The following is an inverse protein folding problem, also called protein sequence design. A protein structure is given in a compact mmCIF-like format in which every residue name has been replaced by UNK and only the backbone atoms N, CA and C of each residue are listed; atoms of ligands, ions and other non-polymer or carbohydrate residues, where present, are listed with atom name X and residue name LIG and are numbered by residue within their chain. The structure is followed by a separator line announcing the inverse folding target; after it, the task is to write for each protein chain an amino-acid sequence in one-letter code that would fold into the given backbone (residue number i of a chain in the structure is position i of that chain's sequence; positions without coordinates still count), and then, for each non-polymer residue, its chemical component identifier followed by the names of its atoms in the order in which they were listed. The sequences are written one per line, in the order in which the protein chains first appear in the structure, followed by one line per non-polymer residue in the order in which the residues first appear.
data_IF_710416602791
#
_entry.id   IF_710416602791
#
_cell.length_a   1.000
_cell.length_b   1.000
_cell.length_c   1.000
_cell.angle_alpha   90.00
_cell.angle_beta   90.00
_cell.angle_gamma   90.00
#
_symmetry.space_group_name_H-M   'P 1'
#
loop_
_entity.id
_entity.type
_entity.pdbx_description
1 polymer ?
#
# COMPACT_ATOMS: atom_id res chain seq x y z
N UNK A 1 -46.83 15.44 8.21
CA UNK A 1 -47.59 14.97 9.07
C UNK A 1 -47.35 13.44 9.67
N UNK A 2 -46.97 12.84 9.84
CA UNK A 2 -47.00 11.45 10.25
C UNK A 2 -46.05 11.02 11.47
N UNK A 3 -46.54 10.86 12.37
CA UNK A 3 -45.73 10.36 13.98
C UNK A 3 -45.83 9.36 13.80
N UNK A 4 -44.33 9.15 14.80
CA UNK A 4 -44.07 7.48 14.71
C UNK A 4 -43.35 7.77 16.81
N UNK A 5 -44.20 7.49 17.02
CA UNK A 5 -44.23 7.50 18.60
C UNK A 5 -43.31 7.18 19.56
N UNK A 6 -43.17 7.66 20.38
CA UNK A 6 -42.52 7.28 21.53
C UNK A 6 -42.21 5.67 22.03
N UNK A 7 -41.09 5.30 21.96
CA UNK A 7 -40.35 3.95 21.89
C UNK A 7 -39.40 3.96 23.25
N UNK A 8 -40.05 4.05 24.69
CA UNK A 8 -39.12 3.32 26.02
C UNK A 8 -37.46 4.08 26.06
N UNK A 9 -37.73 4.48 26.74
CA UNK A 9 -36.10 5.28 27.66
C UNK A 9 -35.94 4.44 28.12
N UNK A 10 -35.06 3.16 27.72
CA UNK A 10 -34.63 2.16 28.41
C UNK A 10 -32.97 2.31 28.84
N UNK A 11 -32.83 2.38 29.74
CA UNK A 11 -31.04 2.92 30.13
C UNK A 11 -30.50 1.85 29.47
N UNK A 12 -29.63 1.81 28.54
CA UNK A 12 -28.79 0.55 27.91
C UNK A 12 -27.11 0.96 28.90
N UNK A 13 -27.55 -0.08 29.60
CA UNK A 13 -26.25 0.03 30.85
C UNK A 13 -24.99 -0.30 30.16
N UNK A 14 -24.26 0.30 30.67
CA UNK A 14 -22.18 0.44 30.16
C UNK A 14 -21.81 -1.10 29.95
N UNK A 15 -22.33 -1.95 30.27
CA UNK A 15 -22.32 -3.82 29.61
C UNK A 15 -22.42 -4.44 27.98
N UNK A 16 -22.33 -3.67 27.03
CA UNK A 16 -22.38 -4.02 25.57
C UNK A 16 -21.10 -5.06 25.22
N UNK A 17 -20.22 -5.14 26.24
CA UNK A 17 -18.92 -5.48 26.25
C UNK A 17 -18.85 -7.19 26.51
N UNK A 18 -18.94 -8.25 26.42
CA UNK A 18 -18.58 -9.91 27.51
C UNK A 18 -17.63 -9.71 27.96
N UNK A 19 -17.24 -9.94 29.06
CA UNK A 19 -16.47 -9.91 29.91
C UNK A 19 -14.89 -10.31 29.39
N UNK A 20 -14.85 -10.93 28.48
CA UNK A 20 -13.50 -11.93 28.54
C UNK A 20 -12.81 -10.61 26.75
N UNK A 21 -13.60 -9.32 25.83
CA UNK A 21 -12.92 -8.71 25.16
C UNK A 21 -12.02 -7.81 25.70
N UNK A 22 -11.00 -8.25 24.99
CA UNK A 22 -9.72 -7.71 24.83
C UNK A 22 -9.69 -5.70 24.54
N UNK A 23 -9.72 -4.53 24.94
CA UNK A 23 -9.88 -3.24 24.84
C UNK A 23 -8.86 -2.65 24.39
N UNK A 24 -8.55 -1.97 23.22
CA UNK A 24 -7.83 -1.33 22.94
C UNK A 24 -8.62 0.34 22.51
N UNK A 25 -8.06 1.19 22.41
CA UNK A 25 -8.19 2.77 21.88
C UNK A 25 -8.52 2.74 20.30
N UNK A 26 -7.89 2.23 19.76
CA UNK A 26 -7.76 2.00 17.74
C UNK A 26 -7.53 0.89 17.57
N UNK A 27 -8.62 0.43 16.65
CA UNK A 27 -7.86 -0.98 15.92
C UNK A 27 -8.57 -0.49 14.56
N UNK A 28 -6.87 -1.67 13.89
CA UNK A 28 -6.64 -1.08 12.28
C UNK A 28 -6.70 -2.68 12.07
N UNK A 29 -7.65 -2.85 10.42
CA UNK A 29 -8.33 -4.01 10.22
C UNK A 29 -7.54 -3.63 9.07
N UNK A 30 -6.07 -4.99 8.73
CA UNK A 30 -4.92 -4.91 7.93
C UNK A 30 -3.96 -4.71 7.61
N UNK A 31 -3.03 -5.27 8.18
CA UNK A 31 -1.65 -4.93 8.10
C UNK A 31 -1.00 -4.86 6.77
N UNK A 32 -1.02 -3.89 5.74
CA UNK A 32 -0.86 -3.44 4.75
C UNK A 32 0.01 -2.28 4.77
N UNK A 33 0.77 -1.66 4.08
CA UNK A 33 1.45 -0.41 3.83
C UNK A 33 0.18 0.65 4.86
N UNK A 34 -0.69 1.00 4.11
CA UNK A 34 -1.72 1.89 4.94
C UNK A 34 -2.05 1.65 6.39
N UNK A 35 -2.06 0.41 7.16
CA UNK A 35 -2.56 0.38 8.48
C UNK A 35 -1.47 0.38 9.25
N UNK A 36 0.18 -0.40 8.93
CA UNK A 36 0.93 -0.11 9.46
C UNK A 36 1.48 1.29 9.42
N UNK A 37 1.97 2.36 8.65
CA UNK A 37 2.10 3.18 8.35
C UNK A 37 0.77 4.27 9.10
N UNK A 38 -0.62 3.86 9.02
CA UNK A 38 -1.20 4.80 10.44
C UNK A 38 -0.93 4.73 11.69
N UNK A 39 -0.75 2.99 12.61
CA UNK A 39 -0.62 2.51 13.38
C UNK A 39 0.67 3.38 13.85
N UNK A 40 1.84 3.18 13.00
CA UNK A 40 2.93 3.79 13.49
C UNK A 40 2.82 5.64 13.50
N UNK A 41 2.33 6.12 12.97
CA UNK A 41 1.84 7.81 12.89
C UNK A 41 0.94 7.70 13.98
N UNK A 42 -0.03 7.08 14.35
CA UNK A 42 -0.43 7.06 15.90
C UNK A 42 0.23 7.01 16.93
N UNK A 43 0.99 6.09 16.51
CA UNK A 43 2.18 6.05 17.91
C UNK A 43 3.14 7.07 18.02
N UNK A 44 3.64 7.86 17.13
CA UNK A 44 4.87 8.55 17.04
C UNK A 44 3.56 10.11 17.60
N UNK A 45 2.25 10.13 17.41
CA UNK A 45 1.72 11.55 17.71
C UNK A 45 1.02 11.11 19.40
N UNK A 46 0.73 9.95 19.85
CA UNK A 46 0.48 9.74 21.11
C UNK A 46 1.59 8.47 21.28
N UNK A 47 2.66 8.20 22.23
CA UNK A 47 2.89 7.46 22.04
C UNK A 47 2.20 6.89 23.44
N UNK A 48 0.58 6.80 24.17
CA UNK A 48 0.20 6.11 25.09
C UNK A 48 -0.85 5.41 24.35
N UNK A 49 -1.20 6.28 23.39
CA UNK A 49 -2.14 5.34 22.39
C UNK A 49 -2.35 3.65 22.45
N UNK A 50 -3.15 3.15 23.09
CA UNK A 50 -2.98 1.78 22.53
C UNK A 50 -3.55 0.90 21.29
N UNK A 51 -2.64 0.81 20.12
CA UNK A 51 -3.39 0.18 18.80
C UNK A 51 -2.85 -1.06 18.72
N UNK A 52 -4.11 -1.51 17.96
CA UNK A 52 -3.74 -2.78 17.92
C UNK A 52 -4.65 -2.94 15.91
N UNK A 53 -3.65 -3.86 15.52
CA UNK A 53 -3.24 -4.47 14.25
C UNK A 53 -3.52 -5.28 13.39
N UNK A 54 -4.51 -5.90 12.84
CA UNK A 54 -5.31 -7.67 12.65
C UNK A 54 -4.83 -7.67 11.15
N UNK A 55 -3.69 -8.61 11.07
CA UNK A 55 -3.51 -8.91 9.68
C UNK A 55 -3.42 -10.03 9.09
N UNK A 56 -4.46 -10.28 7.70
CA UNK A 56 -4.53 -11.52 7.73
C UNK A 56 -3.48 -12.32 7.41
N UNK A 57 -2.63 -12.21 6.67
CA UNK A 57 -1.32 -12.92 6.35
C UNK A 57 -0.63 -12.76 7.67
N UNK A 58 0.16 -13.95 7.45
CA UNK A 58 1.55 -14.40 8.05
C UNK A 58 2.46 -13.26 7.93
N UNK A 59 3.62 -12.81 8.64
CA UNK A 59 4.42 -12.04 8.61
C UNK A 59 5.65 -12.84 9.24
N UNK A 60 7.00 -13.01 8.64
CA UNK A 60 7.48 -12.02 7.12
C UNK A 60 6.55 -12.40 6.16
N UNK A 61 6.43 -11.65 5.25
CA UNK A 61 6.09 -11.98 3.74
C UNK A 61 6.71 -12.02 3.14
N UNK A 62 6.45 -12.39 1.59
CA UNK A 62 7.81 -12.48 0.46
C UNK A 62 8.33 -11.28 0.13
N UNK A 63 9.75 -11.03 0.13
CA UNK A 63 10.19 -10.12 -0.61
C UNK A 63 9.78 -10.49 -1.82
N UNK A 64 9.71 -8.91 -2.74
CA UNK A 64 9.52 -9.43 -4.35
C UNK A 64 7.70 -9.67 -4.61
N UNK A 65 8.06 -10.65 -4.24
CA UNK A 65 6.44 -11.60 -4.54
C UNK A 65 5.24 -10.82 -3.41
N UNK A 66 5.63 -9.59 -2.65
CA UNK A 66 4.10 -9.69 -1.55
C UNK A 66 2.71 -9.03 -2.28
N UNK A 67 3.30 -7.62 -2.95
CA UNK A 67 2.17 -6.85 -3.47
C UNK A 67 2.74 -6.11 -4.52
N UNK A 68 1.59 -5.78 -5.73
CA UNK A 68 2.09 -4.67 -6.56
C UNK A 68 1.78 -3.54 -6.12
N UNK A 69 2.51 -2.08 -6.61
CA UNK A 69 2.44 -1.16 -5.86
C UNK A 69 4.20 -0.81 -5.27
N UNK A 70 4.71 -0.66 -6.09
CA UNK A 70 6.00 -0.33 -5.83
C UNK A 70 6.53 0.65 -6.03
N UNK A 71 6.26 1.55 -7.05
CA UNK A 71 6.87 2.97 -7.35
C UNK A 71 6.21 4.42 -6.54
N UNK A 72 6.74 4.48 -5.86
CA UNK A 72 6.79 5.93 -5.25
C UNK A 72 6.42 7.32 -5.85
N UNK A 73 5.23 8.22 -5.53
CA UNK A 73 5.46 9.41 -6.38
C UNK A 73 6.17 10.58 -4.67
N UNK A 74 6.48 11.55 -4.86
CA UNK A 74 7.00 12.29 -4.20
C UNK A 74 6.39 12.68 -2.83
N UNK A 75 5.15 13.11 -3.16
CA UNK A 75 4.15 12.97 -1.61
C UNK A 75 4.28 12.18 -0.71
N UNK A 76 3.57 10.89 -1.14
CA UNK A 76 3.73 9.29 -0.76
C UNK A 76 5.37 9.16 -0.38
N UNK A 77 6.64 9.35 -1.25
CA UNK A 77 7.72 9.64 -0.21
C UNK A 77 8.04 10.53 1.03
N UNK A 78 7.61 11.51 0.55
CA UNK A 78 7.50 12.25 1.89
C UNK A 78 7.16 11.96 2.97
N UNK A 79 5.91 11.24 2.62
CA UNK A 79 5.49 11.15 3.89
C UNK A 79 6.02 10.34 4.86
N UNK A 80 6.47 8.85 4.28
CA UNK A 80 7.65 7.83 4.56
C UNK A 80 8.50 8.18 5.00
N UNK A 81 9.56 9.27 4.25
CA UNK A 81 10.70 9.89 4.89
C UNK A 81 10.70 10.33 6.09
N UNK A 82 9.75 11.38 6.14
CA UNK A 82 9.50 12.66 6.92
C UNK A 82 8.49 12.44 8.17
N UNK A 83 7.32 12.34 7.66
CA UNK A 83 6.19 12.41 8.54
C UNK A 83 6.25 10.92 9.67
N UNK A 84 7.02 9.93 8.82
CA UNK A 84 7.18 8.44 9.54
C UNK A 84 8.45 8.28 9.91
N UNK A 85 9.31 9.19 9.61
CA UNK A 85 10.82 9.46 9.85
C UNK A 85 11.70 8.16 9.49
N UNK A 86 10.93 7.51 8.01
CA UNK A 86 12.18 6.33 7.54
C UNK A 86 12.91 6.65 6.48
N UNK A 87 13.20 7.67 6.77
CA UNK A 87 14.35 7.93 5.40
C UNK A 87 15.72 7.07 5.56
N UNK A 88 16.33 6.71 6.52
CA UNK A 88 17.38 5.83 6.57
C UNK A 88 17.39 4.47 6.04
N UNK A 89 15.75 3.91 6.65
CA UNK A 89 15.94 2.52 6.20
C UNK A 89 15.84 3.00 4.49
N UNK A 90 14.49 3.80 3.94
CA UNK A 90 14.57 4.11 2.26
C UNK A 90 15.75 4.08 1.15
N UNK A 91 16.97 4.87 1.90
CA UNK A 91 18.06 5.51 1.73
C UNK A 91 19.07 3.90 1.41
N UNK A 92 18.49 3.01 2.57
CA UNK A 92 19.60 1.98 2.93
C UNK A 92 18.78 0.66 1.99
N UNK A 93 17.35 0.54 1.59
CA UNK A 93 16.83 -0.93 1.74
C UNK A 93 16.04 -0.54 0.60
N UNK A 94 15.37 0.43 -0.36
CA UNK A 94 15.38 1.05 -1.54
C UNK A 94 15.58 1.40 -2.77
N UNK A 95 15.53 1.42 -4.15
CA UNK A 95 16.11 1.83 -4.94
C UNK A 95 15.65 3.50 -5.22
N UNK A 96 16.90 4.17 -5.16
CA UNK A 96 16.59 5.89 -5.21
C UNK A 96 15.87 5.91 -6.62
N UNK A 97 14.69 6.62 -6.92
CA UNK A 97 13.79 6.66 -8.12
C UNK A 97 14.07 7.90 -9.12
N UNK A 98 14.55 7.24 -10.32
CA UNK A 98 15.06 8.71 -11.56
C UNK A 98 13.64 8.98 -12.26
N UNK A 99 12.69 9.70 -11.42
CA UNK A 99 11.54 10.27 -11.74
C UNK A 99 10.61 8.92 -12.53
N UNK A 100 9.63 9.68 -13.01
CA UNK A 100 9.01 8.98 -14.51
C UNK A 100 9.66 9.61 -15.69
N UNK A 101 9.55 7.99 -16.49
CA UNK A 101 10.05 7.83 -18.06
C UNK A 101 8.89 7.20 -18.96
N UNK A 102 8.38 7.95 -19.87
CA UNK A 102 7.39 7.59 -20.89
C UNK A 102 8.32 7.29 -22.19
N UNK A 103 7.87 6.34 -22.85
CA UNK A 103 8.50 5.89 -24.47
C UNK A 103 7.31 5.60 -25.24
N UNK A 104 7.18 6.88 -25.90
CA UNK A 104 5.88 6.42 -27.29
C UNK A 104 6.43 5.85 -28.20
N UNK A 105 5.99 4.51 -28.87
CA UNK A 105 6.80 4.19 -29.67
C UNK A 105 6.20 4.63 -31.39
N UNK A 106 4.83 5.20 -31.68
CA UNK A 106 4.72 5.56 -32.89
C UNK A 106 5.10 4.53 -33.94
N UNK A 107 4.47 3.28 -33.39
CA UNK A 107 5.10 2.21 -34.31
C UNK A 107 6.54 1.43 -34.91
N UNK A 108 7.56 2.69 -33.99
CA UNK A 108 9.31 2.15 -33.94
C UNK A 108 9.64 0.82 -33.13
N UNK A 109 10.35 0.86 -33.50
CA UNK A 109 10.70 -0.77 -33.06
C UNK A 109 12.24 -0.28 -32.15
N UNK A 110 13.14 0.85 -32.56
CA UNK A 110 14.25 1.22 -32.15
C UNK A 110 14.40 2.97 -31.06
N UNK A 111 14.33 2.27 -29.74
CA UNK A 111 14.00 2.71 -28.47
C UNK A 111 14.26 4.26 -28.47
N UNK A 112 15.72 4.66 -29.24
CA UNK A 112 16.11 5.92 -29.07
C UNK A 112 15.35 6.80 -30.46
N UNK A 113 14.86 6.26 -30.91
CA UNK A 113 13.98 7.07 -31.94
C UNK A 113 12.38 6.68 -31.94
N UNK A 114 12.15 6.45 -30.36
CA UNK A 114 10.87 6.90 -29.68
C UNK A 114 10.62 8.56 -29.22
N UNK A 115 9.95 8.72 -28.74
CA UNK A 115 9.37 9.92 -28.05
C UNK A 115 9.54 9.54 -27.02
N UNK A 116 10.33 10.21 -26.35
CA UNK A 116 10.75 9.88 -24.64
C UNK A 116 10.63 11.24 -23.70
N UNK A 117 9.63 11.11 -23.05
CA UNK A 117 8.92 11.77 -21.97
C UNK A 117 9.64 11.69 -20.71
N UNK A 118 10.66 12.48 -19.96
CA UNK A 118 11.52 11.97 -18.33
C UNK A 118 12.35 13.16 -17.95
N UNK A 119 12.61 12.73 -16.95
CA UNK A 119 13.70 13.79 -16.32
C UNK A 119 15.16 13.58 -16.77
N UNK A 120 15.82 14.15 -17.00
CA UNK A 120 17.44 14.00 -17.45
C UNK A 120 18.22 14.06 -16.40
N UNK A 121 17.50 14.31 -15.00
CA UNK A 121 18.49 14.30 -13.95
C UNK A 121 18.06 13.98 -12.82
N UNK A 122 19.06 13.43 -11.93
CA UNK A 122 17.80 12.93 -10.63
C UNK A 122 16.63 14.16 -9.64
N UNK A 123 15.78 13.86 -9.82
CA UNK A 123 14.87 14.86 -8.74
C UNK A 123 15.50 15.68 -7.30
N UNK A 124 15.21 16.90 -7.34
CA UNK A 124 15.90 17.42 -5.70
C UNK A 124 15.36 16.37 -4.03
N UNK A 125 13.37 16.15 -5.13
CA UNK A 125 12.56 15.73 -4.06
C UNK A 125 12.68 14.26 -4.33
N UNK A 126 12.66 13.29 -3.06
CA UNK A 126 12.63 12.29 -3.04
C UNK A 126 11.52 11.44 -3.43
N UNK A 127 12.04 10.47 -4.18
CA UNK A 127 11.46 8.98 -4.40
C UNK A 127 11.72 8.12 -4.51
N UNK A 128 11.14 6.94 -4.07
CA UNK A 128 11.98 5.49 -4.35
C UNK A 128 10.96 4.47 -5.04
N UNK A 129 11.76 3.70 -5.36
CA UNK A 129 11.27 2.21 -5.54
C UNK A 129 10.96 1.15 -4.84
N UNK A 130 10.11 1.06 -3.81
CA UNK A 130 10.19 -0.10 -2.92
C UNK A 130 9.89 -1.30 -3.23
N UNK A 131 10.40 -2.59 -2.43
CA UNK A 131 10.03 -3.79 -2.62
C UNK A 131 8.88 -3.58 -1.44
N UNK A 132 8.14 -3.89 -1.90
CA UNK A 132 6.50 -4.27 -0.43
C UNK A 132 6.55 -5.54 -0.18
N UNK A 133 7.39 -6.10 -0.20
CA UNK A 133 7.58 -7.50 0.63
C UNK A 133 8.54 -6.90 1.97
N UNK A 134 9.59 -6.32 1.25
CA UNK A 134 10.95 -5.66 2.48
C UNK A 134 10.18 -4.58 3.47
N UNK A 135 9.37 -3.68 2.78
CA UNK A 135 8.97 -2.49 3.08
C UNK A 135 7.75 -3.18 4.17
N UNK A 136 7.04 -3.83 3.85
CA UNK A 136 6.36 -4.26 5.31
C UNK A 136 6.65 -5.21 6.32
N UNK A 137 8.07 -5.93 6.17
CA UNK A 137 7.69 -6.26 6.63
C UNK A 137 8.82 -5.28 7.70
N UNK A 138 9.65 -4.43 7.39
CA UNK A 138 10.55 -3.48 8.29
C UNK A 138 9.14 -2.76 8.95
N UNK A 139 8.24 -2.25 8.19
CA UNK A 139 6.90 -1.17 9.29
C UNK A 139 6.36 -2.45 9.97
N UNK A 140 5.90 -3.93 10.43
CA UNK A 140 5.18 -4.49 11.11
C UNK A 140 6.41 -4.64 12.00
N UNK A 141 8.12 -4.59 12.17
CA UNK A 141 8.70 -4.54 13.20
C UNK A 141 8.97 -3.66 14.03
N UNK A 142 8.78 -1.89 12.91
CA UNK A 142 8.58 -1.07 13.43
C UNK A 142 7.60 -0.67 14.18
N UNK A 143 6.62 -0.99 14.01
CA UNK A 143 5.51 -0.88 14.84
C UNK A 143 5.18 -1.64 16.30
N UNK A 144 5.59 -2.97 16.26
CA UNK A 144 5.49 -4.00 17.39
C UNK A 144 6.80 -2.95 17.94
N UNK A 145 8.09 -2.60 17.51
CA UNK A 145 9.39 -1.86 18.31
C UNK A 145 8.40 -0.47 19.16
N UNK A 146 7.52 0.59 18.40
CA UNK A 146 6.77 1.47 18.99
C UNK A 146 5.51 0.76 19.92
N UNK A 147 5.47 -0.70 20.28
CA UNK A 147 4.37 -1.03 20.90
C UNK A 147 3.28 -0.99 20.58
N UNK A 148 2.74 -1.21 19.30
CA UNK A 148 1.49 -1.98 18.49
C UNK A 148 1.06 -3.50 19.02
N UNK A 149 0.10 -3.42 19.34
CA UNK A 149 -0.42 -4.79 19.24
C UNK A 149 -0.64 -5.52 17.60
N UNK A 150 0.58 -6.19 16.92
CA UNK A 150 0.39 -6.56 15.30
C UNK A 150 -0.07 -7.89 15.42
N UNK A 151 -0.61 -8.41 15.12
CA UNK A 151 -1.09 -9.51 15.11
C UNK A 151 -1.42 -9.76 14.07
N UNK A 152 -0.41 -10.64 12.99
CA UNK A 152 -0.28 -11.45 12.11
C UNK A 152 -0.68 -12.65 11.65
N UNK A 153 -1.62 -13.45 10.84
CA UNK A 153 -2.46 -14.29 10.39
C UNK A 153 -3.63 -14.23 10.95
N UNK A 154 -4.45 -13.15 11.91
CA UNK A 154 -5.56 -12.88 12.18
C UNK A 154 -6.73 -12.74 11.28
N UNK A 155 -7.41 -13.69 11.18
CA UNK A 155 -8.70 -13.78 9.89
C UNK A 155 -10.09 -13.03 10.74
N UNK A 156 -10.35 -11.46 10.53
CA UNK A 156 -11.54 -10.98 10.86
C UNK A 156 -12.82 -11.55 10.41
N UNK A 157 -13.26 -12.20 11.15
CA UNK A 157 -14.77 -12.90 10.57
C UNK A 157 -15.92 -12.13 10.70
N UNK A 158 -16.09 -11.07 12.16
CA UNK A 158 -17.55 -10.36 12.20
C UNK A 158 -17.00 -9.07 12.77
N UNK A 159 -17.93 -7.98 12.45
CA UNK A 159 -17.99 -6.70 12.82
C UNK A 159 -18.84 -6.17 13.15
N UNK A 160 -19.10 -5.49 14.62
CA UNK A 160 -20.35 -4.97 15.23
C UNK A 160 -19.76 -3.58 15.62
N UNK A 161 -20.74 -2.95 14.86
CA UNK A 161 -20.65 -1.39 15.47
C UNK A 161 -20.77 -0.78 16.23
N UNK A 162 -20.60 -0.56 17.33
CA UNK A 162 -21.02 0.29 18.55
C UNK A 162 -21.59 1.21 17.89
N UNK A 163 -23.12 1.56 18.67
CA UNK A 163 -23.79 3.12 18.78
C UNK A 163 -23.65 3.55 19.94
N UNK A 164 -23.96 4.86 19.97
CA UNK A 164 -24.16 5.94 21.26
C UNK A 164 -23.17 5.85 22.03
N UNK A 165 -21.79 6.07 21.80
CA UNK A 165 -20.43 5.89 22.12
C UNK A 165 -19.91 4.17 22.83
N UNK A 166 -20.89 3.27 22.94
CA UNK A 166 -20.03 2.08 22.76
C UNK A 166 -19.08 1.84 21.74
N UNK A 167 -18.09 0.76 22.00
CA UNK A 167 -17.07 0.76 21.48
C UNK A 167 -17.29 -0.41 20.36
N UNK A 168 -16.80 -0.56 18.89
CA UNK A 168 -16.73 -1.58 17.70
C UNK A 168 -16.46 -2.63 18.68
N UNK A 169 -16.96 -3.95 18.35
CA UNK A 169 -16.64 -5.18 18.57
C UNK A 169 -15.98 -6.03 17.65
N UNK A 170 -14.99 -6.50 17.30
CA UNK A 170 -14.52 -7.32 16.12
C UNK A 170 -14.51 -8.52 17.15
N UNK A 171 -14.90 -9.92 16.25
CA UNK A 171 -14.30 -11.54 16.23
C UNK A 171 -13.77 -11.64 15.27
N UNK A 172 -11.96 -11.98 15.70
CA UNK A 172 -11.03 -12.82 14.25
C UNK A 172 -11.13 -13.95 14.79
N UNK A 173 -10.39 -14.95 14.37
CA UNK A 173 -9.57 -15.75 14.68
C UNK A 173 -8.11 -15.97 14.30
N UNK A 174 -7.18 -16.25 15.22
CA UNK A 174 -5.63 -16.57 15.14
C UNK A 174 -5.53 -17.49 15.60
N UNK A 175 -4.41 -18.19 14.60
CA UNK A 175 -4.00 -19.53 15.39
C UNK A 175 -5.14 -20.60 15.21
N UNK A 176 -5.98 -20.68 14.22
CA UNK A 176 -7.69 -21.35 14.52
C UNK A 176 -8.36 -21.09 16.19
N UNK A 177 -8.12 -20.51 17.12
CA UNK A 177 -8.86 -19.89 18.29
C UNK A 177 -9.70 -18.64 17.87
N UNK A 178 -10.62 -19.04 17.96
CA UNK A 178 -11.46 -17.58 18.23
C UNK A 178 -11.05 -16.41 19.47
N UNK A 179 -10.95 -15.30 18.83
CA UNK A 179 -11.05 -14.34 19.82
C UNK A 179 -11.89 -12.82 19.50
N UNK A 180 -12.08 -12.18 20.64
CA UNK A 180 -12.93 -10.65 20.70
C UNK A 180 -11.74 -9.79 21.25
N UNK A 181 -11.94 -8.35 20.00
CA UNK A 181 -11.11 -6.83 20.24
C UNK A 181 -11.97 -5.82 20.34
N UNK A 182 -12.05 -4.94 21.09
CA UNK A 182 -13.09 -3.84 21.44
C UNK A 182 -11.81 -2.62 21.02
N UNK A 183 -12.78 -1.59 20.41
CA UNK A 183 -12.08 -0.17 20.30
C UNK A 183 -12.96 0.67 19.78
N UNK A 184 -12.68 1.87 20.18
CA UNK A 184 -13.55 3.40 20.11
C UNK A 184 -13.45 3.32 18.48
N UNK A 185 -12.02 3.18 18.20
CA UNK A 185 -11.70 3.80 16.81
C UNK A 185 -11.44 2.47 16.27
N UNK A 186 -12.11 2.46 14.68
CA UNK A 186 -12.22 1.41 13.66
C UNK A 186 -11.95 2.09 12.87
N UNK A 187 -10.40 1.93 11.93
CA UNK A 187 -9.98 1.87 10.49
C UNK A 187 -9.77 0.94 10.26
N UNK A 188 -10.22 0.85 8.96
CA UNK A 188 -10.38 -0.32 7.51
C UNK A 188 -9.47 0.28 6.05
N UNK A 189 -8.04 -0.59 7.01
CA UNK A 189 -7.28 -0.70 6.27
C UNK A 189 -6.96 -1.90 5.12
N UNK A 190 -7.88 -2.55 4.77
CA UNK A 190 -8.23 -3.99 4.43
C UNK A 190 -7.88 -3.78 3.31
N UNK A 191 -8.02 -2.84 2.26
CA UNK A 191 -7.46 -2.65 1.11
C UNK A 191 -8.07 -3.21 0.38
N UNK A 192 -8.54 -3.96 -1.03
CA UNK A 192 -9.68 -4.74 -1.96
C UNK A 192 -10.43 -5.60 -0.88
N UNK A 193 -10.43 -5.83 0.13
CA UNK A 193 -11.54 -6.53 0.82
C UNK A 193 -12.33 -5.57 1.42
N UNK A 194 -11.64 -4.27 2.01
CA UNK A 194 -12.98 -3.40 2.06
C UNK A 194 -13.90 -3.78 3.29
N UNK A 195 -13.77 -4.34 4.37
CA UNK A 195 -14.44 -4.97 5.35
C UNK A 195 -15.69 -3.85 5.82
N UNK A 196 -15.35 -2.78 5.98
CA UNK A 196 -16.19 -1.93 6.85
C UNK A 196 -17.16 -1.35 5.44
N UNK A 197 -16.47 -1.00 4.08
CA UNK A 197 -16.84 -0.18 2.81
C UNK A 197 -18.23 -1.93 2.37
N UNK A 198 -17.74 -2.78 2.77
CA UNK A 198 -19.22 -4.04 2.31
C UNK A 198 -19.81 -3.79 3.68
N UNK A 199 -19.65 -3.95 4.83
CA UNK A 199 -20.65 -4.23 5.54
C UNK A 199 -21.44 -2.61 5.93
N UNK A 200 -21.04 -1.77 5.61
CA UNK A 200 -21.90 -0.14 5.29
C UNK A 200 -22.55 -0.13 4.13
N UNK A 201 -22.56 -0.50 3.37
CA UNK A 201 -22.80 -0.53 1.46
C UNK A 201 -22.36 0.45 1.39
N UNK A 202 -20.81 0.84 1.08
CA UNK A 202 -20.51 1.98 0.84
C UNK A 202 -19.96 2.06 -0.83
N UNK A 203 -20.36 1.01 -1.49
CA UNK A 203 -19.87 0.94 -2.77
C UNK A 203 -20.37 1.50 -3.99
N UNK A 204 -19.43 2.49 -4.65
CA UNK A 204 -19.65 3.30 -6.07
C UNK A 204 -19.37 2.25 -6.55
N UNK A 205 -20.07 2.41 -8.04
CA UNK A 205 -19.48 2.33 -9.39
C UNK A 205 -17.91 2.51 -9.97
N UNK A 206 -17.41 1.33 -10.33
CA UNK A 206 -15.60 2.00 -10.39
C UNK A 206 -16.01 2.41 -12.36
N UNK A 207 -15.64 3.43 -12.47
CA UNK A 207 -15.52 4.03 -14.04
C UNK A 207 -14.58 3.86 -15.09
N UNK A 208 -13.36 2.85 -14.00
CA UNK A 208 -11.94 2.89 -14.16
C UNK A 208 -11.43 1.41 -15.11
N UNK A 209 -12.34 1.07 -16.70
CA UNK A 209 -12.45 -0.09 -16.91
C UNK A 209 -10.88 -0.76 -17.68
N UNK A 210 -10.10 -0.49 -16.85
CA UNK A 210 -8.51 -1.21 -17.16
C UNK A 210 -8.37 -2.48 -16.45
N UNK A 211 -7.58 -3.38 -17.30
CA UNK A 211 -7.08 -4.68 -16.68
C UNK A 211 -5.69 -4.79 -16.67
N UNK A 212 -4.88 -5.25 -15.58
CA UNK A 212 -3.43 -5.55 -15.48
C UNK A 212 -2.94 -7.25 -15.32
N UNK A 213 -1.78 -7.64 -16.23
CA UNK A 213 -1.44 -8.67 -15.93
C UNK A 213 0.34 -8.40 -15.61
N UNK A 214 1.00 -8.95 -14.49
CA UNK A 214 1.84 -8.20 -14.28
C UNK A 214 3.02 -9.73 -13.42
N UNK A 215 4.33 -9.59 -13.12
CA UNK A 215 5.28 -10.44 -12.82
C UNK A 215 6.82 -9.90 -12.50
N UNK A 216 7.20 -10.54 -12.32
CA UNK A 216 8.40 -9.86 -11.37
C UNK A 216 9.59 -11.10 -12.42
N UNK A 217 10.59 -10.69 -12.45
CA UNK A 217 12.15 -11.65 -12.50
C UNK A 217 13.15 -11.05 -12.39
N UNK A 218 14.38 -12.07 -12.03
CA UNK A 218 15.80 -11.85 -11.45
C UNK A 218 16.04 -11.23 -12.52
N UNK A 219 17.15 -9.92 -11.75
CA UNK A 219 17.57 -8.80 -12.46
C UNK A 219 17.10 -7.41 -12.91
N UNK A 220 17.89 -7.03 -13.21
CA UNK A 220 17.40 -5.42 -14.13
C UNK A 220 17.43 -5.24 -15.70
N UNK A 221 16.04 -5.08 -15.84
CA UNK A 221 16.23 -4.62 -17.45
C UNK A 221 16.39 -3.43 -17.69
N UNK A 222 17.57 -2.93 -18.49
CA UNK A 222 18.46 -1.51 -18.51
C UNK A 222 18.00 -0.80 -19.98
N UNK A 223 16.85 -0.22 -19.93
CA UNK A 223 16.60 0.38 -21.49
C UNK A 223 18.20 0.52 -22.13
N UNK A 224 18.97 0.96 -21.88
CA UNK A 224 20.31 1.49 -22.16
C UNK A 224 20.77 0.19 -23.04
N UNK A 225 20.79 -0.49 -22.67
CA UNK A 225 21.18 -1.89 -23.49
C UNK A 225 19.89 -2.04 -24.73
N UNK A 226 19.45 -1.57 -25.49
CA UNK A 226 18.33 -1.20 -26.48
C UNK A 226 18.96 -0.71 -27.34
N UNK A 227 20.04 0.30 -27.26
CA UNK A 227 20.58 0.92 -28.53
C UNK A 227 21.97 1.79 -28.29
N UNK A 228 22.79 1.60 -29.46
CA UNK A 228 23.75 1.79 -29.47
C UNK A 228 24.10 3.49 -29.24
N UNK A 229 23.29 4.58 -29.71
CA UNK A 229 23.53 5.86 -30.18
C UNK A 229 23.63 6.46 -28.81
N UNK A 230 25.22 7.49 -28.79
CA UNK A 230 25.89 7.64 -28.04
C UNK A 230 25.42 8.76 -27.70
N UNK A 231 24.70 9.65 -28.17
CA UNK A 231 23.92 10.91 -27.92
C UNK A 231 22.67 11.05 -27.24
N UNK A 232 21.74 9.45 -27.23
CA UNK A 232 20.66 9.48 -26.43
C UNK A 232 21.56 8.60 -25.17
N UNK A 233 22.43 7.52 -25.28
CA UNK A 233 22.87 7.51 -24.00
C UNK A 233 23.70 8.39 -23.03
N UNK A 234 23.52 9.49 -23.47
CA UNK A 234 24.36 10.38 -22.69
C UNK A 234 23.41 11.69 -22.34
N UNK A 235 21.87 11.53 -22.60
CA UNK A 235 20.91 12.52 -21.95
C UNK A 235 20.65 12.24 -20.85
N UNK A 236 20.69 11.06 -19.92
CA UNK A 236 20.80 11.34 -18.60
C UNK A 236 21.95 11.45 -17.71
N UNK A 237 22.15 11.92 -16.66
CA UNK A 237 22.82 12.51 -15.64
C UNK A 237 22.55 12.07 -14.47
N UNK A 238 22.74 10.85 -13.71
CA UNK A 238 23.98 9.51 -14.71
C UNK A 238 22.42 8.87 -15.30
N UNK A 239 23.82 7.77 -16.31
CA UNK A 239 22.90 7.18 -17.81
C UNK A 239 22.05 6.49 -16.83
N UNK A 240 21.28 6.33 -15.12
CA UNK A 240 20.93 5.22 -14.77
C UNK A 240 19.23 5.44 -15.02
N UNK A 241 18.78 5.57 -16.25
CA UNK A 241 17.08 4.86 -17.08
C UNK A 241 16.36 3.94 -16.25
N UNK A 242 17.19 2.98 -16.19
CA UNK A 242 16.47 1.86 -15.46
C UNK A 242 15.92 2.15 -13.83
N UNK A 243 16.52 2.97 -12.85
CA UNK A 243 15.73 3.15 -11.79
C UNK A 243 14.83 4.31 -12.22
N UNK A 244 14.51 4.70 -12.98
CA UNK A 244 13.21 5.67 -13.89
C UNK A 244 11.85 4.22 -13.38
N UNK A 245 10.74 5.48 -13.14
CA UNK A 245 9.89 4.29 -13.58
C UNK A 245 9.61 4.16 -14.98
N UNK A 246 9.88 3.44 -15.59
CA UNK A 246 9.13 3.32 -17.45
C UNK A 246 8.66 2.65 -17.29
N UNK A 247 8.11 3.61 -18.30
CA UNK A 247 6.72 3.16 -18.88
C UNK A 247 7.15 2.87 -20.61
N UNK A 248 6.84 1.72 -21.17
CA UNK A 248 6.17 1.51 -22.98
C UNK A 248 4.29 1.76 -23.20
N UNK A 249 4.60 3.16 -23.69
CA UNK A 249 3.26 3.37 -23.86
C UNK A 249 3.03 2.99 -25.55
N UNK A 250 1.77 2.51 -25.79
CA UNK A 250 1.04 2.67 -27.00
C UNK A 250 -0.44 2.46 -27.26
N UNK A 251 -1.49 2.50 -28.15
CA UNK A 251 -2.62 2.85 -28.23
C UNK A 251 -2.97 1.93 -26.78
N UNK A 252 -4.19 2.32 -26.23
CA UNK A 252 -4.63 1.67 -25.36
C UNK A 252 -4.25 0.58 -23.84
N UNK A 253 -2.35 1.47 -23.99
CA UNK A 253 -2.20 0.29 -23.37
C UNK A 253 -1.11 0.58 -22.68
N UNK A 254 -0.10 0.30 -21.88
CA UNK A 254 0.67 0.57 -21.34
C UNK A 254 1.76 -0.46 -20.16
N UNK A 255 3.05 -0.50 -20.40
CA UNK A 255 3.74 -1.68 -19.92
C UNK A 255 4.88 -0.86 -18.93
N UNK A 256 4.79 -1.47 -17.73
CA UNK A 256 6.06 -0.83 -16.67
C UNK A 256 7.08 -1.61 -16.17
N UNK A 257 8.40 -0.88 -16.11
CA UNK A 257 9.42 -2.04 -15.76
C UNK A 257 9.89 -1.02 -14.76
N UNK A 258 9.68 -1.37 -13.34
CA UNK A 258 10.66 -0.96 -12.16
C UNK A 258 11.33 -2.08 -11.05
N UNK A 259 12.39 -1.42 -11.39
CA UNK A 259 13.58 -2.51 -10.23
C UNK A 259 13.60 -2.22 -8.73
N UNK A 260 12.97 -3.30 -8.29
CA UNK A 260 13.38 -3.63 -7.27
C UNK A 260 14.45 -4.21 -6.10
N UNK A 261 14.76 -3.73 -4.80
CA UNK A 261 16.00 -3.82 -4.11
C UNK A 261 16.41 -4.80 -3.68
N UNK A 262 15.27 -5.94 -3.96
CA UNK A 262 15.48 -7.32 -4.12
C UNK A 262 16.10 -7.97 -4.74
N UNK A 263 16.74 -7.22 -6.26
CA UNK A 263 17.21 -7.61 -7.13
C UNK A 263 16.70 -8.35 -8.40
N UNK A 264 15.06 -8.03 -8.09
CA UNK A 264 14.30 -8.61 -9.21
C UNK A 264 13.55 -6.80 -9.63
N UNK A 265 13.19 -7.38 -11.00
CA UNK A 265 12.17 -6.07 -11.79
C UNK A 265 11.15 -6.72 -11.83
N UNK A 266 9.81 -5.86 -11.85
CA UNK A 266 8.71 -5.93 -11.83
C UNK A 266 8.12 -5.28 -13.16
N UNK A 267 7.82 -6.24 -13.59
CA UNK A 267 7.25 -6.02 -15.12
C UNK A 267 5.40 -5.84 -15.20
N UNK A 268 4.87 -5.50 -15.71
CA UNK A 268 3.38 -5.58 -16.25
C UNK A 268 2.95 -4.70 -17.07
N UNK A 269 1.73 -4.95 -17.67
CA UNK A 269 1.07 -4.27 -18.91
C UNK A 269 -0.77 -4.15 -18.08
N UNK A 270 -0.57 -2.89 -18.48
CA UNK A 270 -2.12 -2.31 -18.06
C UNK A 270 -2.85 -1.89 -19.70
N UNK A 271 -4.18 -2.81 -19.65
CA UNK A 271 -5.02 -2.54 -21.09
C UNK A 271 -6.10 -2.00 -20.82
N UNK A 272 -6.43 -1.06 -21.65
CA UNK A 272 -7.98 -0.87 -21.78
C UNK A 272 -8.79 -1.89 -22.03
N UNK A 273 -9.85 -2.85 -21.66
CA UNK A 273 -10.48 -3.66 -22.11
C UNK A 273 -11.64 -3.59 -23.14
N UNK A 274 -11.68 -2.54 -23.92
CA UNK A 274 -12.25 -2.38 -24.74
C UNK A 274 -11.84 -2.36 -25.65
N UNK A 275 -10.11 -2.32 -26.09
CA UNK A 275 -9.34 -2.13 -27.36
C UNK A 275 -8.67 -3.81 -27.13
N UNK A 276 -8.41 -4.01 -26.06
CA UNK A 276 -7.37 -5.58 -26.35
C UNK A 276 -8.07 -5.88 -25.14
#
# INVERSE_FOLDING_TARGET
MIRHDAIGHDAIGHDAIGPDAIRHDALVLGGGLAGLTMAIQLKRQDPGIDVCVLERRAHPVPEAAHKVGESTVEIGAHYFANVLGLREHLEAAHIRKFGFRFFFSDGRRDIDRCTELGVSRVLPTPSWQIDRGRFENFLAEEARRLGVHFHDGAVVRAIELGTNAAPHVIAYEHAGVPHRVAAHWLIDASGRAGLLKRKLDLSAAEIHNANAVWWRVDGFVDPKDWSDDPQWLARCTPPDRWRSTNHMCGPGYWFWLIPLSSGAHSLGIVCDAAMH
#
